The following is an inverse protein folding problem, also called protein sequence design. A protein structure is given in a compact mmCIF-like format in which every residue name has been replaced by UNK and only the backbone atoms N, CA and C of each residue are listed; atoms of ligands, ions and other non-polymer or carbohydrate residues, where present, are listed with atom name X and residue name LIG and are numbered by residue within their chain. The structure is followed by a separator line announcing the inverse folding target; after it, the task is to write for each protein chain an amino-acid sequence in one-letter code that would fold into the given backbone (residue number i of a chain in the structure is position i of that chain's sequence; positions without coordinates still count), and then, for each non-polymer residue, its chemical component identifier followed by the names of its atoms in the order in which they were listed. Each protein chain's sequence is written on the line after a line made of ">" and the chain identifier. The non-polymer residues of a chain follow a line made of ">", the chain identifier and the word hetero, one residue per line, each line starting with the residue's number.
data_IF_314297726099
#
_entry.id   IF_314297726099
#
_cell.length_a   1.000
_cell.length_b   1.000
_cell.length_c   1.000
_cell.angle_alpha   90.00
_cell.angle_beta   90.00
_cell.angle_gamma   90.00
#
_symmetry.space_group_name_H-M   'P 1'
#
loop_
_entity.id
_entity.type
_entity.pdbx_description
1 polymer ?
#
# COMPACT_ATOMS: atom_id res chain seq x y z
N UNK A 1 5.42 30.44 18.10
CA UNK A 1 3.92 29.33 17.51
C UNK A 1 4.49 28.23 17.94
N UNK A 2 3.42 27.16 18.67
CA UNK A 2 3.56 25.90 19.11
C UNK A 2 2.99 25.34 18.54
N UNK A 3 3.28 24.36 17.46
CA UNK A 3 2.52 23.26 16.38
C UNK A 3 2.66 21.80 17.91
N UNK A 4 1.71 21.89 18.06
CA UNK A 4 1.56 20.35 18.25
C UNK A 4 1.03 19.67 17.61
N UNK A 5 1.65 18.68 17.46
CA UNK A 5 1.69 17.59 16.54
C UNK A 5 0.82 16.18 17.54
N UNK A 6 -0.57 16.78 17.17
CA UNK A 6 -1.44 15.26 17.69
C UNK A 6 -1.05 14.10 17.76
N UNK A 7 -0.21 13.12 18.58
CA UNK A 7 -0.16 12.01 18.18
C UNK A 7 -1.16 10.95 18.07
N UNK A 8 -0.71 10.09 16.64
CA UNK A 8 -1.89 9.26 16.32
C UNK A 8 -2.43 8.58 17.47
N UNK A 9 -3.55 8.46 17.68
CA UNK A 9 -4.54 7.62 18.83
C UNK A 9 -4.03 6.25 18.69
N UNK A 10 -3.55 5.58 17.76
CA UNK A 10 -2.92 4.09 17.72
C UNK A 10 -1.38 4.35 17.54
N UNK A 11 -0.77 3.34 18.02
CA UNK A 11 0.67 3.50 17.89
C UNK A 11 1.05 1.94 16.66
N UNK A 12 1.04 2.25 15.79
CA UNK A 12 1.41 1.16 14.86
C UNK A 12 1.77 0.18 15.50
N UNK A 13 1.50 -1.22 15.97
CA UNK A 13 2.40 -2.05 16.07
C UNK A 13 1.75 -3.42 14.72
N UNK A 14 3.29 -3.38 14.46
CA UNK A 14 4.34 -4.34 13.44
C UNK A 14 3.89 -3.80 12.03
N UNK A 15 3.79 -4.81 11.18
CA UNK A 15 4.59 -4.76 9.43
C UNK A 15 3.03 -4.01 9.64
N UNK A 16 2.53 -3.53 9.94
CA UNK A 16 1.26 -2.91 9.11
C UNK A 16 0.74 -2.81 7.92
N UNK A 17 0.58 -3.48 6.75
CA UNK A 17 0.51 -3.23 5.44
C UNK A 17 0.12 -2.57 4.87
N UNK A 18 -1.26 -1.92 5.52
CA UNK A 18 -1.55 -0.55 4.80
C UNK A 18 -2.45 0.51 5.67
N UNK A 19 -1.85 0.51 7.19
CA UNK A 19 -2.47 1.13 8.58
C UNK A 19 -3.01 2.73 7.50
N UNK A 20 -4.43 3.10 7.42
CA UNK A 20 -5.10 4.58 7.53
C UNK A 20 -5.85 5.08 8.99
N UNK A 21 -5.05 6.02 9.24
CA UNK A 21 -6.20 6.12 10.59
C UNK A 21 -7.61 6.18 10.27
N UNK A 22 -7.94 5.58 11.66
CA UNK A 22 -9.47 4.88 11.60
C UNK A 22 -9.92 3.73 11.07
N UNK A 23 -9.00 2.96 10.27
CA UNK A 23 -9.14 1.68 9.59
C UNK A 23 -9.32 0.85 10.70
N UNK A 24 -10.10 -0.16 10.61
CA UNK A 24 -10.29 -1.16 11.86
C UNK A 24 -8.98 -2.24 11.24
N UNK A 25 -8.43 -2.96 12.69
CA UNK A 25 -7.37 -3.30 12.73
C UNK A 25 -7.57 -4.74 12.14
N UNK A 26 -6.97 -5.39 10.78
CA UNK A 26 -7.29 -6.55 10.49
C UNK A 26 -6.67 -7.59 10.96
N UNK A 27 -6.60 -8.12 12.16
CA UNK A 27 -5.76 -9.00 13.08
C UNK A 27 -4.50 -9.60 12.67
N UNK A 28 -5.12 -10.64 11.48
CA UNK A 28 -4.69 -11.35 10.73
C UNK A 28 -4.89 -11.21 9.23
N UNK A 29 -4.22 -10.87 8.63
CA UNK A 29 -4.42 -11.03 7.07
C UNK A 29 -3.75 -11.89 6.15
N UNK A 30 -4.56 -12.95 5.64
CA UNK A 30 -4.41 -14.29 5.03
C UNK A 30 -3.13 -13.78 3.49
N UNK A 31 -2.40 -14.76 3.70
CA UNK A 31 -1.68 -14.64 2.12
C UNK A 31 -2.10 -13.92 1.15
N UNK A 32 -3.38 -14.63 0.66
CA UNK A 32 -4.15 -13.63 -0.48
C UNK A 32 -4.79 -12.67 -0.44
N UNK A 33 -5.51 -12.33 0.83
CA UNK A 33 -5.88 -11.04 0.97
C UNK A 33 -5.02 -10.22 1.19
N UNK A 34 -3.33 -9.97 1.63
CA UNK A 34 -2.39 -9.76 1.77
C UNK A 34 -1.88 -9.12 0.23
N UNK A 35 -1.92 -10.21 -0.59
CA UNK A 35 -1.74 -10.11 -2.31
C UNK A 35 -2.87 -8.96 -2.86
N UNK A 36 -3.72 -9.26 -2.48
CA UNK A 36 -4.95 -8.19 -2.85
C UNK A 36 -4.85 -6.97 -2.40
N UNK A 37 -4.10 -6.78 -1.65
CA UNK A 37 -4.10 -5.43 -1.06
C UNK A 37 -2.31 -4.43 -1.61
N UNK A 38 -1.79 -5.59 -2.10
CA UNK A 38 -0.36 -4.98 -2.45
C UNK A 38 -0.65 -5.16 -4.16
N UNK A 39 -1.64 -5.50 -4.98
CA UNK A 39 -2.01 -5.25 -6.21
C UNK A 39 -2.81 -3.76 -6.03
N UNK A 40 -3.71 -3.94 -5.18
CA UNK A 40 -4.84 -2.65 -4.95
C UNK A 40 -3.98 -1.55 -4.71
N UNK A 41 -2.85 -1.53 -3.54
CA UNK A 41 -1.95 -0.63 -3.41
C UNK A 41 -1.06 -0.13 -4.85
N UNK A 42 -0.55 -1.23 -5.63
CA UNK A 42 -0.25 -1.01 -6.72
C UNK A 42 -0.83 -0.27 -7.83
N UNK A 43 -2.16 -0.51 -7.90
CA UNK A 43 -2.97 0.48 -8.78
C UNK A 43 -3.36 1.77 -8.50
N UNK A 44 -3.45 2.43 -7.30
CA UNK A 44 -3.53 3.60 -6.72
C UNK A 44 -2.34 4.08 -6.70
N UNK A 45 -1.35 3.63 -6.39
CA UNK A 45 0.29 4.47 -7.09
C UNK A 45 0.13 4.67 -8.19
N UNK A 46 -0.10 3.72 -9.61
CA UNK A 46 -0.77 4.21 -10.99
C UNK A 46 -1.16 5.47 -11.10
N UNK A 47 -2.65 5.11 -10.16
CA UNK A 47 -3.33 6.16 -10.68
C UNK A 47 -3.15 7.36 -10.12
N UNK A 48 -2.61 7.56 -8.96
CA UNK A 48 -1.83 8.43 -8.36
C UNK A 48 -0.93 9.10 -9.34
N UNK A 49 -0.18 8.59 -10.22
CA UNK A 49 1.70 9.34 -10.86
C UNK A 49 0.54 9.77 -11.82
N UNK A 50 -0.45 8.77 -12.73
CA UNK A 50 -1.16 9.44 -13.75
C UNK A 50 -1.64 10.99 -13.39
N UNK A 51 -2.34 11.07 -12.39
CA UNK A 51 -3.08 12.46 -12.07
C UNK A 51 -1.95 13.45 -11.56
N UNK A 52 -0.51 13.47 -11.15
CA UNK A 52 0.83 14.20 -11.31
C UNK A 52 1.38 14.51 -12.38
N UNK A 53 1.24 13.65 -13.34
CA UNK A 53 2.08 14.12 -14.56
C UNK A 53 0.41 14.90 -15.25
N UNK A 54 -0.76 14.59 -14.84
CA UNK A 54 -1.52 15.78 -15.70
C UNK A 54 -1.33 17.28 -15.05
N UNK A 55 -1.09 17.20 -13.68
CA UNK A 55 -0.97 18.01 -13.10
C UNK A 55 0.36 18.91 -13.28
N UNK A 56 0.88 18.25 -14.17
CA UNK A 56 2.66 18.75 -14.29
C UNK A 56 3.98 18.62 -13.16
N UNK A 57 3.42 17.84 -12.14
CA UNK A 57 3.73 17.27 -10.94
C UNK A 57 5.07 16.32 -11.55
N UNK A 58 5.94 16.96 -12.14
CA UNK A 58 6.76 15.90 -12.52
C UNK A 58 7.46 14.64 -11.50
N UNK A 59 7.99 15.47 -10.93
CA UNK A 59 8.93 14.68 -9.75
C UNK A 59 8.04 13.83 -9.08
N UNK A 60 7.26 14.25 -8.42
CA UNK A 60 6.04 13.30 -7.85
C UNK A 60 5.70 12.02 -8.58
N UNK A 61 4.95 12.60 -10.40
CA UNK A 61 4.54 11.78 -10.74
C UNK A 61 5.62 9.89 -11.17
N UNK A 62 6.84 10.69 -11.00
CA UNK A 62 7.90 9.74 -11.48
C UNK A 62 7.91 9.03 -10.21
N UNK A 63 8.11 9.69 -8.94
CA UNK A 63 8.04 8.68 -7.83
C UNK A 63 6.78 7.39 -7.57
N UNK A 64 5.56 8.18 -7.54
CA UNK A 64 4.62 6.95 -7.50
C UNK A 64 4.50 6.30 -8.74
N UNK A 65 4.48 6.19 -10.00
CA UNK A 65 4.96 5.61 -11.33
C UNK A 65 5.83 4.57 -10.65
N UNK A 66 6.96 5.26 -10.43
CA UNK A 66 8.23 4.00 -9.83
C UNK A 66 7.96 3.05 -8.86
N UNK A 67 7.05 3.47 -7.69
CA UNK A 67 6.58 2.75 -6.57
C UNK A 67 5.49 1.55 -6.92
N UNK A 68 5.12 2.11 -8.01
CA UNK A 68 3.39 0.80 -8.27
C UNK A 68 4.33 -0.35 -8.61
N UNK A 69 5.84 -0.69 -9.24
CA UNK A 69 5.98 -2.08 -10.00
C UNK A 69 6.82 -2.45 -8.21
N UNK A 70 7.21 -1.90 -7.32
CA UNK A 70 7.57 -2.26 -6.49
C UNK A 70 6.34 -3.16 -5.78
N UNK A 71 5.36 -3.06 -5.64
CA UNK A 71 3.90 -3.15 -4.93
C UNK A 71 3.97 -4.48 -5.82
N UNK A 72 3.99 -4.45 -7.07
CA UNK A 72 3.48 -5.95 -7.94
C UNK A 72 4.86 -6.88 -7.36
N UNK A 73 6.03 -6.47 -7.74
CA UNK A 73 7.15 -7.34 -7.12
C UNK A 73 6.91 -8.17 -5.79
N UNK A 74 6.59 -7.59 -5.17
CA UNK A 74 5.83 -8.05 -3.53
C UNK A 74 4.64 -8.76 -3.58
N UNK A 75 3.90 -8.22 -3.91
CA UNK A 75 2.73 -9.83 -4.57
C UNK A 75 3.51 -10.35 -5.16
N UNK A 76 3.69 -10.46 -6.34
CA UNK A 76 4.21 -11.98 -6.75
C UNK A 76 5.24 -13.08 -5.94
N UNK A 77 6.03 -12.28 -5.23
CA UNK A 77 7.10 -13.13 -4.22
C UNK A 77 6.20 -13.57 -3.49
N UNK A 78 5.04 -12.62 -2.70
CA UNK A 78 4.25 -13.36 -1.79
C UNK A 78 3.24 -14.51 -2.63
N UNK A 79 3.14 -14.49 -3.84
CA UNK A 79 2.33 -15.56 -4.28
C UNK A 79 2.94 -16.78 -4.61
N UNK A 80 4.49 -16.69 -4.81
CA UNK A 80 5.62 -17.61 -4.90
C UNK A 80 6.05 -18.75 -3.99
N UNK A 81 5.90 -17.79 -2.37
CA UNK A 81 6.32 -17.76 -1.19
C UNK A 81 4.82 -18.76 -0.52
N UNK A 82 3.85 -18.67 -0.34
CA UNK A 82 2.48 -18.65 0.27
C UNK A 82 1.83 -19.99 -0.83
N UNK A 83 1.53 -20.11 -1.99
CA UNK A 83 0.89 -20.68 -2.67
C UNK A 83 0.01 -21.06 -2.27
N UNK A 84 -0.77 -19.84 -3.07
CA UNK A 84 -2.42 -20.08 -2.42
C UNK A 84 -3.52 -20.90 -2.94
N UNK A 85 -3.77 -21.73 -2.06
CA UNK A 85 -4.84 -22.77 -1.85
C UNK A 85 -6.20 -22.45 -3.25
N UNK A 86 -6.03 -23.17 -3.65
CA UNK A 86 -7.43 -23.20 -4.84
C UNK A 86 -8.55 -22.50 -4.49
N UNK A 87 -9.30 -21.64 -4.95
CA UNK A 87 -10.57 -21.12 -4.96
C UNK A 87 -11.47 -21.88 -4.54
N UNK A 88 -12.29 -21.93 -3.64
CA UNK A 88 -13.33 -23.09 -3.56
C UNK A 88 -14.51 -22.90 -5.15
#
# INVERSE_FOLDING_TARGET
>A
MFIAIARPAVEPQGPDAVAVPGSPAIAELSPRALHARLLENAALRRLRGLERRREHRLDDAEYWLHAAPIAVRKASALREERSFSPLP
#
